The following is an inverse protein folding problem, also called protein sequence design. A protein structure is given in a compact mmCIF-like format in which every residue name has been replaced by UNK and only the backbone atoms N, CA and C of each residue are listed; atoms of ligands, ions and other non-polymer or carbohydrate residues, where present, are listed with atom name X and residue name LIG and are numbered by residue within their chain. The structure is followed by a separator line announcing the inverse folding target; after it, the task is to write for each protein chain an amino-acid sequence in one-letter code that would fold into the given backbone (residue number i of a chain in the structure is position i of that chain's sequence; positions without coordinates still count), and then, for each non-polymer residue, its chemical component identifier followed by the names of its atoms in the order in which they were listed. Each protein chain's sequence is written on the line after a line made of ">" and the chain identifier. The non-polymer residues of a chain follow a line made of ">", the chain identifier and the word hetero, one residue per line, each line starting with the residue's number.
data_IF_190659102350
#
_entry.id   IF_190659102350
#
_cell.length_a   1.000
_cell.length_b   1.000
_cell.length_c   1.000
_cell.angle_alpha   90.00
_cell.angle_beta   90.00
_cell.angle_gamma   90.00
#
_symmetry.space_group_name_H-M   'P 1'
#
loop_
_entity.id
_entity.type
_entity.pdbx_description
1 polymer ?
#
# COMPACT_ATOMS: atom_id res chain seq x y z
N UNK A 1 22.34 23.46 27.84
CA UNK A 1 20.95 22.63 27.94
C UNK A 1 20.81 22.03 26.55
N UNK A 2 21.36 21.92 25.41
CA UNK A 2 21.04 21.67 23.78
C UNK A 2 20.91 20.62 23.49
N UNK A 3 22.29 19.86 23.45
CA UNK A 3 22.84 18.93 22.77
C UNK A 3 21.59 17.29 22.84
N UNK A 4 20.97 17.24 24.63
CA UNK A 4 20.29 16.22 24.34
C UNK A 4 19.11 15.88 23.82
N UNK A 5 18.71 17.39 23.52
CA UNK A 5 17.14 17.16 22.71
C UNK A 5 16.91 16.42 21.67
N UNK A 6 18.19 17.44 20.52
CA UNK A 6 17.85 16.96 19.07
C UNK A 6 18.70 15.08 18.92
N UNK A 7 19.18 14.75 19.82
CA UNK A 7 19.95 13.92 19.43
C UNK A 7 19.03 12.48 20.36
N UNK A 8 18.18 12.98 20.47
CA UNK A 8 16.50 11.85 21.46
C UNK A 8 15.59 12.22 19.89
N UNK A 9 15.71 13.35 19.35
CA UNK A 9 14.40 13.61 18.35
C UNK A 9 15.00 12.66 17.28
N UNK A 10 16.58 12.57 16.61
CA UNK A 10 16.81 12.14 15.52
C UNK A 10 17.14 10.55 15.83
N UNK A 11 16.97 10.09 16.81
CA UNK A 11 17.17 8.54 17.34
C UNK A 11 15.86 7.98 17.05
N UNK A 12 14.67 9.27 17.65
CA UNK A 12 13.34 8.75 17.57
C UNK A 12 12.82 8.83 16.37
N UNK A 13 12.82 9.65 15.14
CA UNK A 13 13.08 9.48 13.99
C UNK A 13 13.51 8.51 13.26
N UNK A 14 14.84 7.84 13.24
CA UNK A 14 15.25 6.63 12.81
C UNK A 14 14.67 5.20 13.32
N UNK A 15 13.99 5.12 14.61
CA UNK A 15 13.34 3.90 15.01
C UNK A 15 11.94 4.21 14.41
N UNK A 16 11.13 5.24 14.15
CA UNK A 16 9.89 5.44 13.12
C UNK A 16 10.35 4.74 11.88
N UNK A 17 11.62 5.54 11.42
CA UNK A 17 11.42 5.11 9.69
C UNK A 17 12.21 3.27 9.34
N UNK A 18 13.01 3.07 10.51
CA UNK A 18 12.77 1.48 10.65
C UNK A 18 11.41 0.81 10.63
N UNK A 19 10.75 1.16 11.71
CA UNK A 19 9.79 0.63 11.67
C UNK A 19 8.38 0.67 10.48
N UNK A 20 8.12 1.71 10.05
CA UNK A 20 7.83 1.58 8.40
C UNK A 20 8.25 1.11 7.34
N UNK A 21 9.57 0.68 7.31
CA UNK A 21 10.45 0.11 6.25
C UNK A 21 9.80 -1.55 6.60
N UNK A 22 9.86 -2.06 7.77
CA UNK A 22 9.56 -3.39 8.22
C UNK A 22 8.47 -3.97 8.17
N UNK A 23 7.20 -2.70 8.29
CA UNK A 23 5.48 -2.39 7.87
C UNK A 23 5.18 -2.69 6.45
N UNK A 24 6.26 -1.95 5.89
CA UNK A 24 5.97 -1.85 4.54
C UNK A 24 6.54 -3.23 3.81
N UNK A 25 7.93 -3.73 4.35
CA UNK A 25 8.11 -4.91 3.70
C UNK A 25 7.03 -6.44 3.87
N UNK A 26 6.58 -6.26 5.11
CA UNK A 26 5.27 -7.33 5.71
C UNK A 26 4.03 -7.15 4.50
N UNK A 27 3.85 -5.53 4.49
CA UNK A 27 2.93 -5.59 3.05
C UNK A 27 2.94 -5.74 1.70
N UNK A 28 4.47 -6.03 1.46
CA UNK A 28 4.62 -5.85 0.25
C UNK A 28 4.77 -7.65 -0.20
N UNK A 29 5.19 -8.51 1.07
CA UNK A 29 5.24 -10.13 1.03
C UNK A 29 3.83 -10.50 1.40
N UNK A 30 2.49 -9.88 1.86
CA UNK A 30 1.06 -10.34 1.41
C UNK A 30 0.78 -10.25 0.24
N UNK A 31 1.06 -8.21 -0.24
CA UNK A 31 1.07 -8.28 -1.38
C UNK A 31 0.79 -9.64 -2.44
N UNK A 32 2.24 -9.73 -2.52
CA UNK A 32 3.29 -10.90 -3.46
C UNK A 32 2.31 -12.39 -3.35
N UNK A 33 2.02 -12.75 -2.39
CA UNK A 33 1.20 -13.96 -2.14
C UNK A 33 -0.48 -13.89 -2.64
N UNK A 34 -1.12 -12.67 -2.07
CA UNK A 34 -1.86 -12.04 -3.02
C UNK A 34 -1.93 -12.23 -4.72
N UNK A 35 -1.23 -11.73 -5.10
CA UNK A 35 -0.74 -11.86 -6.75
C UNK A 35 -0.70 -13.14 -7.38
N UNK A 36 0.24 -13.77 -6.34
CA UNK A 36 0.10 -15.60 -6.58
C UNK A 36 -1.35 -15.87 -6.69
N UNK A 37 -1.73 -15.84 -5.52
CA UNK A 37 -3.18 -16.31 -5.62
C UNK A 37 -4.20 -15.81 -6.87
N UNK A 38 -4.02 -14.63 -7.17
CA UNK A 38 -4.55 -14.35 -8.56
C UNK A 38 -4.58 -14.93 -9.81
N UNK A 39 -3.41 -15.26 -9.40
CA UNK A 39 -2.87 -16.13 -10.97
C UNK A 39 -3.69 -17.31 -11.16
N UNK A 40 -3.51 -18.27 -9.69
CA UNK A 40 -3.91 -19.21 -9.79
C UNK A 40 -5.49 -19.23 -10.23
N UNK A 41 -6.09 -18.45 -9.65
CA UNK A 41 -7.71 -18.64 -9.38
C UNK A 41 -7.91 -18.32 -11.03
N UNK A 42 -7.39 -17.25 -11.41
CA UNK A 42 -7.53 -16.90 -12.76
C UNK A 42 -7.29 -18.50 -13.89
N UNK A 43 -5.78 -19.24 -14.10
CA UNK A 43 -5.88 -20.70 -14.07
C UNK A 43 -6.92 -21.31 -13.78
N UNK A 44 -7.75 -21.50 -12.84
CA UNK A 44 -8.63 -22.42 -12.52
C UNK A 44 -9.59 -21.91 -12.79
N UNK A 45 -9.97 -21.00 -13.41
CA UNK A 45 -11.45 -20.33 -14.18
C UNK A 45 -12.28 -19.55 -12.92
N UNK A 46 -11.55 -19.11 -12.08
CA UNK A 46 -12.29 -18.82 -11.04
C UNK A 46 -12.30 -17.30 -10.55
N UNK A 47 -13.23 -16.78 -11.27
CA UNK A 47 -13.07 -15.29 -12.03
C UNK A 47 -12.89 -14.58 -10.54
N UNK A 48 -13.89 -14.74 -10.28
CA UNK A 48 -14.70 -13.92 -8.60
C UNK A 48 -13.32 -13.92 -7.71
N UNK A 49 -12.80 -14.78 -7.07
CA UNK A 49 -11.54 -15.04 -6.31
C UNK A 49 -10.19 -14.58 -7.20
N UNK A 50 -9.91 -14.57 -8.54
CA UNK A 50 -9.23 -13.67 -9.23
C UNK A 50 -9.49 -12.52 -8.60
N UNK A 51 -10.46 -11.64 -8.84
CA UNK A 51 -10.79 -10.43 -9.01
C UNK A 51 -10.03 -9.64 -7.38
N UNK A 52 -10.98 -10.63 -6.61
CA UNK A 52 -10.67 -10.13 -5.24
C UNK A 52 -9.25 -10.30 -4.80
N UNK A 53 -8.70 -11.47 -5.07
CA UNK A 53 -6.97 -11.06 -4.81
C UNK A 53 -6.20 -10.62 -5.55
N UNK A 54 -6.97 -9.77 -6.52
CA UNK A 54 -5.73 -8.77 -7.30
C UNK A 54 -6.19 -7.82 -6.78
N UNK A 55 -6.98 -7.31 -6.26
CA UNK A 55 -7.34 -5.95 -5.34
C UNK A 55 -6.78 -6.01 -3.94
N UNK A 56 -7.15 -7.29 -3.39
CA UNK A 56 -6.63 -7.11 -2.12
C UNK A 56 -4.41 -6.82 -2.62
N UNK A 57 -4.35 -7.40 -3.10
CA UNK A 57 -2.74 -7.41 -4.16
C UNK A 57 -2.33 -5.82 -4.05
N UNK A 58 -3.18 -5.38 -4.97
CA UNK A 58 -2.59 -3.77 -5.11
C UNK A 58 -3.14 -2.83 -3.90
N UNK A 59 -4.62 -3.30 -2.86
CA UNK A 59 -4.29 -2.58 -1.72
C UNK A 59 -3.14 -2.44 -0.77
N UNK A 60 -2.41 -4.03 -1.09
CA UNK A 60 -2.05 -4.22 0.17
C UNK A 60 -0.07 -3.08 -0.16
N UNK A 61 -0.30 -3.39 -1.55
CA UNK A 61 0.84 -2.90 -2.41
C UNK A 61 1.19 -0.99 -2.02
N UNK A 62 -0.19 -0.58 -2.05
CA UNK A 62 -0.06 0.84 -2.52
C UNK A 62 0.15 1.40 -0.89
N UNK A 63 -0.58 0.47 0.02
CA UNK A 63 0.04 0.80 1.47
C UNK A 63 1.38 1.09 2.13
N UNK A 64 1.90 -0.40 1.50
CA UNK A 64 3.41 -0.24 1.44
C UNK A 64 4.05 0.92 1.05
N UNK A 65 3.98 1.33 -0.06
CA UNK A 65 4.29 2.61 -0.59
C UNK A 65 4.23 3.20 0.17
N UNK A 66 2.92 3.58 0.68
CA UNK A 66 2.58 4.82 1.58
C UNK A 66 3.36 4.92 2.70
N UNK A 67 3.60 3.41 3.53
CA UNK A 67 4.57 3.34 4.54
C UNK A 67 5.86 3.36 3.91
N UNK A 68 6.41 3.08 3.49
CA UNK A 68 8.01 3.78 2.57
C UNK A 68 8.33 5.32 3.05
N UNK A 69 7.24 5.76 2.44
CA UNK A 69 7.13 7.48 2.57
C UNK A 69 6.86 7.96 3.85
N UNK A 70 6.49 6.82 4.93
CA UNK A 70 6.62 7.16 6.54
C UNK A 70 4.73 7.86 6.57
N UNK A 71 4.09 7.84 5.53
CA UNK A 71 2.85 8.17 5.37
C UNK A 71 1.64 6.67 6.42
N UNK A 72 1.05 7.65 6.98
CA UNK A 72 0.04 6.98 7.93
C UNK A 72 -1.82 6.95 7.42
N UNK A 73 -1.69 6.18 7.39
CA UNK A 73 -3.42 6.15 6.45
C UNK A 73 -4.42 5.31 7.19
N UNK A 74 -5.64 5.57 7.04
CA UNK A 74 -6.50 5.00 8.10
C UNK A 74 -6.93 3.96 7.95
N UNK A 75 -8.00 3.14 9.12
CA UNK A 75 -8.22 1.68 8.55
C UNK A 75 -9.40 1.48 7.60
N UNK A 76 -9.02 1.87 6.41
CA UNK A 76 -10.03 1.56 5.28
C UNK A 76 -9.03 1.17 4.64
N UNK A 77 -9.41 0.18 3.70
CA UNK A 77 -9.98 -0.80 2.02
C UNK A 77 -8.69 0.45 1.04
N UNK A 78 -9.62 1.53 0.65
CA UNK A 78 -9.39 2.60 -0.23
C UNK A 78 -7.86 3.35 0.32
N UNK A 79 -7.19 3.30 -0.54
CA UNK A 79 -6.01 4.62 0.27
C UNK A 79 -6.11 5.09 -1.33
N UNK A 80 -6.77 5.36 -2.13
CA UNK A 80 -6.76 6.11 -3.34
C UNK A 80 -6.83 7.34 -3.75
N UNK A 81 -7.33 8.59 -2.19
CA UNK A 81 -7.65 9.98 -2.25
C UNK A 81 -5.75 9.93 -0.96
N UNK A 82 -5.51 9.40 -0.26
CA UNK A 82 -4.29 9.39 0.07
C UNK A 82 -3.24 9.30 -0.48
N UNK A 83 -2.72 8.66 -1.76
CA UNK A 83 -1.91 8.85 -2.64
C UNK A 83 -2.17 10.21 -3.35
N UNK A 84 -3.42 10.48 -4.02
CA UNK A 84 -3.93 11.97 -4.15
C UNK A 84 -3.16 12.72 -3.50
N UNK A 85 -3.47 12.24 -2.49
CA UNK A 85 -2.88 14.07 -0.97
C UNK A 85 -1.76 14.16 -1.09
N UNK A 86 -0.78 12.84 -1.40
CA UNK A 86 0.84 12.99 -1.41
C UNK A 86 1.67 12.28 -2.23
N UNK A 87 1.00 12.38 -3.60
CA UNK A 87 1.64 12.55 -5.17
C UNK A 87 2.46 13.02 -5.15
N UNK A 88 2.69 14.32 -4.79
CA UNK A 88 4.32 14.91 -4.84
C UNK A 88 5.63 14.63 -3.91
N UNK A 89 5.34 13.59 -3.20
CA UNK A 89 6.08 12.93 -2.59
C UNK A 89 6.65 11.63 -2.97
N UNK A 90 5.98 11.48 -3.75
CA UNK A 90 6.09 9.90 -4.81
C UNK A 90 7.61 9.87 -5.78
N UNK A 91 8.54 9.30 -6.11
CA UNK A 91 9.19 9.40 -6.97
C UNK A 91 8.82 9.83 -8.24
N UNK A 92 9.22 10.53 -9.51
CA UNK A 92 8.67 11.44 -10.62
C UNK A 92 8.43 10.03 -11.36
N UNK A 93 8.93 8.27 -11.40
CA UNK A 93 8.61 7.01 -12.14
C UNK A 93 7.44 6.46 -11.00
N UNK A 94 6.84 7.32 -10.27
CA UNK A 94 5.78 6.44 -9.45
C UNK A 94 4.79 6.98 -9.99
N UNK A 95 3.43 6.08 -10.73
CA UNK A 95 2.26 6.39 -11.39
C UNK A 95 1.12 7.11 -10.15
N UNK A 96 1.27 7.68 -9.03
CA UNK A 96 0.14 7.47 -8.26
C UNK A 96 -1.06 8.17 -8.66
N UNK A 97 -1.37 8.83 -9.32
CA UNK A 97 -2.82 9.12 -9.90
C UNK A 97 -3.34 7.47 -10.45
N UNK A 98 -2.54 6.98 -11.45
CA UNK A 98 -2.98 5.89 -12.27
C UNK A 98 -3.27 5.02 -11.10
N UNK A 99 -2.63 4.84 -10.28
CA UNK A 99 -2.39 3.75 -9.06
C UNK A 99 -3.71 3.87 -8.40
N UNK A 100 -4.35 5.06 -7.81
CA UNK A 100 -5.47 5.59 -7.47
C UNK A 100 -6.44 5.35 -8.29
N UNK A 101 -6.35 5.35 -9.30
CA UNK A 101 -7.68 5.58 -10.74
C UNK A 101 -7.91 3.65 -10.28
N UNK A 102 -7.03 2.77 -10.60
CA UNK A 102 -7.03 1.64 -10.25
C UNK A 102 -6.88 1.13 -9.17
N UNK A 103 -7.33 1.67 -8.01
CA UNK A 103 -7.50 0.83 -7.10
C UNK A 103 -8.72 1.52 -6.94
N UNK A 104 -9.54 2.49 -6.83
CA UNK A 104 -11.02 2.61 -7.80
C UNK A 104 -11.99 1.77 -8.50
N UNK A 105 -11.14 1.28 -9.18
CA UNK A 105 -12.20 0.85 -10.80
C UNK A 105 -11.79 -0.82 -9.77
N UNK A 106 -10.94 -1.50 -9.23
CA UNK A 106 -11.17 -2.71 -8.57
C UNK A 106 -11.64 -2.90 -7.38
N UNK A 107 -12.22 -1.15 -6.74
CA UNK A 107 -13.11 -1.41 -5.62
C UNK A 107 -14.15 -1.71 -5.91
N UNK A 108 -14.93 -0.79 -6.93
CA UNK A 108 -16.17 -0.74 -7.88
C UNK A 108 -16.46 -2.11 -8.48
N UNK A 109 -15.52 -2.69 -9.43
CA UNK A 109 -15.51 -3.82 -9.13
C UNK A 109 -16.13 -5.38 -8.54
N UNK A 110 -15.80 -4.95 -7.20
CA UNK A 110 -16.07 -5.89 -6.25
C UNK A 110 -17.52 -5.95 -5.82
N UNK A 111 -17.93 -4.93 -5.73
CA UNK A 111 -19.57 -4.55 -5.31
C UNK A 111 -20.77 -5.90 -6.10
N UNK A 112 -20.60 -6.08 -7.24
CA UNK A 112 -21.46 -7.33 -7.58
C UNK A 112 -21.07 -8.69 -7.71
N UNK A 113 -19.98 -8.52 -7.03
CA UNK A 113 -19.16 -10.09 -6.81
C UNK A 113 -19.37 -10.63 -5.23
N UNK A 114 -20.38 -9.52 -4.21
CA UNK A 114 -20.71 -10.13 -2.81
C UNK A 114 -22.43 -10.11 -2.96
#
# INVERSE_FOLDING_TARGET
>A
MGLGFEARRKSRRGDRAVKNVDVARSLLNQSSRRLETARRELKEGSLAYSIRSSQEAVELALKAALRLLGIEYPKKHDVSSVLIKFRERFPAWFPADRLAETSIKLAEKREPAM
#
